data_IF_015729334803
#
_entry.id   IF_015729334803
#
_cell.length_a   1.000
_cell.length_b   1.000
_cell.length_c   1.000
_cell.angle_alpha   90.00
_cell.angle_beta   90.00
_cell.angle_gamma   90.00
#
_symmetry.space_group_name_H-M   'P 1'
#
loop_
_entity.id
_entity.type
_entity.pdbx_description
1 polymer ?
#
# COMPACT_ATOMS: atom_id res chain seq x y z
N UNK A 1 -0.58 -8.89 23.59
CA UNK A 1 0.47 -8.44 23.04
C UNK A 1 -0.75 -7.42 21.92
N UNK A 2 -0.66 -6.22 22.20
CA UNK A 2 -1.27 -5.20 21.14
C UNK A 2 -0.18 -4.49 20.42
N UNK A 3 -0.01 -5.51 19.72
CA UNK A 3 0.40 -4.66 18.31
C UNK A 3 0.01 -3.75 17.60
N UNK A 4 0.31 -2.32 18.18
CA UNK A 4 -0.29 -0.55 17.75
C UNK A 4 0.28 -0.52 15.94
N UNK A 5 -0.22 -1.21 15.27
CA UNK A 5 -0.40 -1.40 13.37
C UNK A 5 -0.88 0.22 13.21
N UNK A 6 -0.08 0.48 12.92
CA UNK A 6 -0.48 2.07 11.99
C UNK A 6 -0.58 1.65 10.61
N UNK A 7 -2.26 1.86 10.46
CA UNK A 7 -2.16 2.14 8.91
C UNK A 7 -1.52 2.54 7.65
N UNK A 8 -1.67 1.93 6.81
CA UNK A 8 -0.97 2.30 5.54
C UNK A 8 -2.30 3.23 4.91
N UNK A 9 -1.72 3.92 3.75
CA UNK A 9 -2.70 4.34 3.31
C UNK A 9 -3.62 3.33 2.24
N UNK A 10 -3.81 2.44 2.08
CA UNK A 10 -4.24 1.22 1.42
C UNK A 10 -5.95 1.31 2.87
N UNK A 11 -6.05 2.12 3.83
CA UNK A 11 -7.15 1.75 4.63
C UNK A 11 -8.00 2.80 4.06
N UNK A 12 -7.99 3.70 3.31
CA UNK A 12 -8.72 4.06 2.72
C UNK A 12 -9.28 3.89 1.18
N UNK A 13 -8.70 2.56 0.76
CA UNK A 13 -9.15 2.09 -0.81
C UNK A 13 -10.68 1.40 -0.11
N UNK A 14 -11.32 0.82 -0.68
CA UNK A 14 -12.40 0.57 -1.41
C UNK A 14 -12.43 -1.23 -1.54
N UNK A 15 -11.52 -1.35 -1.91
CA UNK A 15 -11.44 -2.63 -2.15
C UNK A 15 -10.50 -3.75 -1.14
N UNK A 16 -11.49 -4.93 -0.80
CA UNK A 16 -11.15 -5.96 0.02
C UNK A 16 -10.07 -6.35 0.18
N UNK A 17 -9.11 -7.02 -1.31
CA UNK A 17 -8.04 -7.19 -1.75
C UNK A 17 -7.10 -6.18 -0.90
N UNK A 18 -7.27 -4.99 -0.90
CA UNK A 18 -6.59 -3.86 -0.96
C UNK A 18 -6.70 -3.36 0.77
N UNK A 19 -7.40 -3.64 1.56
CA UNK A 19 -7.55 -3.23 2.69
C UNK A 19 -7.12 -3.98 3.48
N UNK A 20 -7.09 -5.48 3.35
CA UNK A 20 -6.04 -6.95 3.93
C UNK A 20 -4.64 -6.37 3.98
N UNK A 21 -4.12 -5.62 3.17
CA UNK A 21 -2.96 -5.17 3.53
C UNK A 21 -2.98 -3.82 4.00
N UNK A 22 -3.58 -2.62 4.72
CA UNK A 22 -3.55 -1.67 5.48
C UNK A 22 -2.72 -1.56 6.67
N UNK A 23 -2.69 -2.70 7.11
CA UNK A 23 -2.06 -3.20 8.56
C UNK A 23 -0.38 -3.61 8.36
N UNK A 24 -0.27 -4.07 7.05
CA UNK A 24 1.46 -4.47 6.82
C UNK A 24 2.17 -3.46 7.04
N UNK A 25 3.86 -4.07 7.34
CA UNK A 25 4.21 -3.08 7.86
C UNK A 25 5.02 -1.67 6.55
N UNK A 26 4.95 -2.85 5.36
CA UNK A 26 5.36 -1.77 4.34
C UNK A 26 4.10 -1.03 4.16
N UNK A 27 4.80 0.63 3.65
CA UNK A 27 3.88 1.84 3.95
C UNK A 27 3.24 1.61 2.16
N UNK A 28 2.92 1.17 2.19
CA UNK A 28 1.92 0.14 0.93
C UNK A 28 1.07 1.96 -0.02
N UNK A 29 1.43 2.50 -0.85
CA UNK A 29 0.63 3.43 -1.47
C UNK A 29 -0.49 2.91 -2.54
N UNK A 30 -1.51 3.06 -2.99
CA UNK A 30 -2.62 2.97 -3.79
C UNK A 30 -1.79 3.29 -5.20
N UNK A 31 -2.27 2.97 -6.45
CA UNK A 31 -1.83 3.50 -8.16
C UNK A 31 -2.58 5.01 -7.96
N UNK A 32 -1.24 5.97 -7.67
CA UNK A 32 -1.76 7.36 -7.60
C UNK A 32 -0.57 8.54 -7.90
N UNK A 33 -1.12 9.61 -8.52
CA UNK A 33 0.09 10.56 -9.03
C UNK A 33 1.07 11.09 -7.05
N UNK A 34 0.35 10.64 -6.39
CA UNK A 34 1.28 11.00 -5.23
C UNK A 34 1.97 10.10 -4.33
N UNK A 35 2.28 8.58 -5.37
CA UNK A 35 3.41 8.03 -4.91
C UNK A 35 3.86 8.07 -6.19
N UNK A 36 3.68 8.23 -7.25
CA UNK A 36 4.66 8.58 -8.11
C UNK A 36 5.40 9.77 -8.22
N UNK A 37 5.02 11.05 -7.60
CA UNK A 37 5.63 12.36 -7.67
C UNK A 37 6.68 12.18 -6.04
N UNK A 38 6.35 11.03 -5.34
CA UNK A 38 7.29 10.48 -4.02
C UNK A 38 8.02 9.78 -4.61
N UNK A 39 7.84 9.19 -5.37
CA UNK A 39 9.75 8.23 -6.13
C UNK A 39 10.35 9.11 -6.43
N UNK A 40 9.87 10.33 -7.46
CA UNK A 40 10.53 10.82 -8.36
C UNK A 40 11.04 12.29 -7.32
N UNK A 41 10.92 12.36 -6.27
CA UNK A 41 11.42 13.46 -5.34
C UNK A 41 12.15 12.46 -4.38
N UNK A 42 11.90 11.77 -3.72
CA UNK A 42 12.69 10.71 -3.48
C UNK A 42 14.37 10.24 -3.49
N UNK A 43 13.75 10.22 -5.61
CA UNK A 43 15.01 9.22 -6.03
C UNK A 43 15.55 8.03 -6.08
N UNK A 44 13.63 7.50 -5.89
CA UNK A 44 13.76 6.42 -5.73
C UNK A 44 13.04 5.33 -6.35
N UNK A 45 13.30 3.88 -6.43
CA UNK A 45 12.58 3.32 -7.84
C UNK A 45 11.07 2.43 -7.03
N UNK A 46 9.98 2.55 -8.16
CA UNK A 46 8.84 1.79 -7.86
C UNK A 46 8.66 0.41 -7.78
N UNK A 47 8.02 -0.17 -6.54
CA UNK A 47 8.08 -1.36 -6.37
C UNK A 47 6.58 -1.51 -6.46
N UNK A 48 6.12 -2.30 -8.10
CA UNK A 48 4.65 -2.67 -7.97
C UNK A 48 4.75 -3.96 -7.77
N UNK A 49 3.40 -3.89 -6.80
CA UNK A 49 2.47 -5.12 -6.84
C UNK A 49 0.95 -5.41 -6.98
N UNK A 50 1.28 -6.42 -8.12
CA UNK A 50 -0.52 -6.28 -8.72
C UNK A 50 -1.44 -7.48 -8.33
N UNK A 51 -2.15 -7.76 -7.43
CA UNK A 51 -3.19 -9.13 -7.73
C UNK A 51 -4.50 -8.82 -7.32
N UNK A 52 -5.07 -10.00 -6.90
CA UNK A 52 -6.69 -10.10 -6.74
C UNK A 52 -6.71 -10.76 -5.52
N UNK A 53 -7.84 -10.88 -5.09
CA UNK A 53 -8.63 -11.02 -3.73
C UNK A 53 -8.64 -13.41 -4.13
N UNK A 54 -8.53 -13.84 -5.17
CA UNK A 54 -8.58 -15.33 -5.44
C UNK A 54 -7.35 -15.65 -6.40
N UNK A 55 -6.31 -14.87 -5.81
CA UNK A 55 -5.18 -15.57 -6.38
C UNK A 55 -4.33 -16.56 -5.53
N UNK A 56 -4.15 -17.73 -6.07
CA UNK A 56 -3.52 -18.57 -4.95
C UNK A 56 -1.97 -18.76 -4.81
#
# INVERSE_FOLDING_TARGET
MTTNSKPNRLAKEKSSYLLQHAYNPVDWFPWSEEAFEKAKREDKPIFLSIGYSTCH
#
